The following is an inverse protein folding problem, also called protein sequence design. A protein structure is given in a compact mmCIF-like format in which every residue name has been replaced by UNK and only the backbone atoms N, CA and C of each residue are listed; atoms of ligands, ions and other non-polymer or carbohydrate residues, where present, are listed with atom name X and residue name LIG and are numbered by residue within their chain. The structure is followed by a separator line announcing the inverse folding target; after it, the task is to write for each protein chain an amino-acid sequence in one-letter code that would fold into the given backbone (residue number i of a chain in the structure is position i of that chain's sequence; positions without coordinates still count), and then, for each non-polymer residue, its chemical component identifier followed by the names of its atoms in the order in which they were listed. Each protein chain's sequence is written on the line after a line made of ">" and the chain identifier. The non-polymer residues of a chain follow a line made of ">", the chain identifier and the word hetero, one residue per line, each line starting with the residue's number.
data_IF_471423679986
#
_entry.id   IF_471423679986
#
_cell.length_a   1.000
_cell.length_b   1.000
_cell.length_c   1.000
_cell.angle_alpha   90.00
_cell.angle_beta   90.00
_cell.angle_gamma   90.00
#
_symmetry.space_group_name_H-M   'P 1'
#
loop_
_entity.id
_entity.type
_entity.pdbx_description
1 polymer ?
#
# COMPACT_ATOMS: atom_id res chain seq x y z
N UNK A 1 -17.68 1.37 -16.76
CA UNK A 1 -17.61 1.55 -15.18
C UNK A 1 -17.14 3.10 -14.42
N UNK A 2 -18.28 4.17 -14.82
CA UNK A 2 -18.39 5.50 -14.80
C UNK A 2 -17.75 5.98 -12.93
N UNK A 3 -16.82 5.56 -12.77
CA UNK A 3 -16.31 5.76 -11.00
C UNK A 3 -15.80 7.19 -10.56
N UNK A 4 -15.93 8.26 -11.88
CA UNK A 4 -15.22 9.46 -11.54
C UNK A 4 -15.80 10.67 -11.32
N UNK A 5 -17.39 10.42 -11.55
CA UNK A 5 -18.07 11.12 -11.31
C UNK A 5 -18.16 12.33 -9.95
N UNK A 6 -18.38 11.52 -9.03
CA UNK A 6 -18.50 12.19 -7.80
C UNK A 6 -17.40 12.52 -7.50
N UNK A 7 -16.33 12.46 -8.04
CA UNK A 7 -14.63 12.81 -7.37
C UNK A 7 -14.05 13.93 -8.42
N UNK A 8 -15.15 14.32 -9.18
CA UNK A 8 -14.41 14.74 -10.65
C UNK A 8 -13.41 16.23 -10.07
N UNK A 9 -13.97 16.82 -9.49
CA UNK A 9 -13.76 18.21 -8.76
C UNK A 9 -12.60 18.47 -7.47
N UNK A 10 -12.58 16.93 -7.12
CA UNK A 10 -11.17 16.48 -5.75
C UNK A 10 -9.77 16.08 -6.97
N UNK A 11 -10.32 14.88 -7.93
CA UNK A 11 -8.94 14.95 -8.85
C UNK A 11 -8.47 16.18 -9.41
N UNK A 12 -8.76 17.30 -9.55
CA UNK A 12 -8.61 18.43 -10.27
C UNK A 12 -8.01 19.37 -9.16
N UNK A 13 -8.00 18.94 -8.29
CA UNK A 13 -7.40 19.79 -6.95
C UNK A 13 -6.17 19.85 -7.49
N UNK A 14 -4.79 21.01 -7.25
CA UNK A 14 -3.41 20.81 -7.60
C UNK A 14 -2.74 19.63 -6.41
N UNK A 15 -2.23 19.15 -7.00
CA UNK A 15 -1.20 18.31 -5.78
C UNK A 15 -2.09 16.75 -6.10
N UNK A 16 -3.10 16.29 -6.59
CA UNK A 16 -3.62 15.14 -6.73
C UNK A 16 -3.58 14.50 -7.85
N UNK A 17 -2.71 13.83 -7.97
CA UNK A 17 -2.74 12.89 -9.69
C UNK A 17 -3.41 11.86 -9.26
N UNK A 18 -4.06 11.12 -10.17
CA UNK A 18 -4.49 9.90 -10.55
C UNK A 18 -3.56 8.66 -10.62
N UNK A 19 -3.57 7.61 -9.93
CA UNK A 19 -3.58 6.51 -10.41
C UNK A 19 -4.27 5.70 -11.72
N UNK A 20 -3.43 5.55 -12.98
CA UNK A 20 -3.86 4.70 -13.99
C UNK A 20 -4.50 3.21 -13.33
N UNK A 21 -5.30 2.92 -14.34
CA UNK A 21 -5.48 1.49 -13.84
C UNK A 21 -4.83 0.52 -13.59
N UNK A 22 -3.58 0.34 -14.88
CA UNK A 22 -2.60 -0.33 -15.06
C UNK A 22 -1.46 -0.08 -13.82
N UNK A 23 -1.39 1.19 -12.92
CA UNK A 23 -0.61 0.89 -11.62
C UNK A 23 -1.62 0.93 -10.57
N UNK A 24 -3.00 0.45 -10.59
CA UNK A 24 -3.13 0.20 -9.47
C UNK A 24 -3.00 -1.38 -9.16
N UNK A 25 -2.52 -1.30 -7.33
CA UNK A 25 -2.04 -1.96 -6.86
C UNK A 25 -3.01 -1.97 -5.38
N UNK A 26 -2.58 -3.26 -4.34
CA UNK A 26 -2.67 -3.02 -3.31
C UNK A 26 -0.76 -3.49 -2.78
N UNK A 27 -0.53 -2.17 -2.23
CA UNK A 27 0.49 -2.13 -1.20
C UNK A 27 1.08 -3.40 0.03
N UNK A 28 1.52 -4.09 -0.21
CA UNK A 28 1.80 -5.38 0.74
C UNK A 28 3.37 -4.94 1.58
N UNK A 29 4.41 -4.56 1.10
CA UNK A 29 5.45 -3.69 1.79
C UNK A 29 5.79 -2.22 1.52
N UNK A 30 6.16 -1.12 1.89
CA UNK A 30 6.99 -0.41 1.62
C UNK A 30 8.72 -0.81 2.20
N UNK A 31 9.32 -1.40 1.48
CA UNK A 31 10.73 -1.48 1.48
C UNK A 31 11.54 -0.92 1.85
N UNK A 32 12.55 -0.79 1.92
CA UNK A 32 13.28 0.50 2.28
C UNK A 32 14.02 1.05 0.44
N UNK A 33 14.46 1.73 0.69
CA UNK A 33 14.90 2.75 -0.86
C UNK A 33 15.44 1.95 -1.39
N UNK A 34 15.03 1.84 -3.35
CA UNK A 34 15.65 1.06 -4.00
C UNK A 34 16.94 1.19 -4.39
N UNK A 35 17.43 2.53 -4.34
CA UNK A 35 18.59 2.49 -4.41
C UNK A 35 20.08 2.28 -3.32
N UNK A 36 19.58 1.88 -2.41
CA UNK A 36 19.93 1.29 -1.30
C UNK A 36 19.86 -0.39 -1.12
N UNK A 37 19.34 -0.97 -1.93
CA UNK A 37 19.51 -2.44 -2.39
C UNK A 37 20.09 -2.76 -3.61
N UNK A 38 21.20 -4.09 -3.06
CA UNK A 38 21.62 -4.82 -4.41
C UNK A 38 20.89 -5.39 -5.18
N UNK A 39 20.95 -5.80 -6.81
CA UNK A 39 20.19 -6.37 -7.64
C UNK A 39 20.17 -7.84 -6.98
N UNK A 40 21.37 -8.18 -6.45
CA UNK A 40 21.51 -9.94 -5.34
C UNK A 40 20.53 -9.62 -4.11
N UNK A 41 20.01 -8.71 -3.46
CA UNK A 41 19.76 -8.46 -1.90
C UNK A 41 18.18 -8.75 -2.94
N UNK A 42 18.09 -7.73 -4.06
CA UNK A 42 16.44 -7.77 -4.26
C UNK A 42 15.72 -9.26 -5.04
N UNK A 43 16.92 -9.67 -5.40
CA UNK A 43 16.49 -11.28 -6.08
C UNK A 43 16.40 -12.22 -4.60
N UNK A 44 17.26 -12.43 -3.50
CA UNK A 44 17.29 -12.83 -2.65
C UNK A 44 16.07 -12.68 -1.77
N UNK A 45 15.62 -11.35 -1.45
CA UNK A 45 14.42 -11.45 -0.84
C UNK A 45 12.92 -11.45 -1.75
N UNK A 46 13.13 -11.56 -3.22
CA UNK A 46 11.88 -12.44 -4.12
C UNK A 46 12.32 -13.62 -3.87
N UNK A 47 13.00 -14.11 -3.58
CA UNK A 47 13.31 -15.76 -3.92
C UNK A 47 12.09 -16.44 -2.69
N UNK A 48 13.06 -15.76 -1.13
CA UNK A 48 12.42 -15.96 0.05
C UNK A 48 10.98 -15.69 0.13
N UNK A 49 10.60 -14.68 -0.35
CA UNK A 49 9.03 -14.15 -0.38
C UNK A 49 7.98 -15.34 -1.18
N UNK A 50 8.86 -15.75 -2.43
CA UNK A 50 8.25 -16.76 -3.11
C UNK A 50 8.54 -18.01 -2.30
N UNK A 51 9.37 -18.71 -1.97
CA UNK A 51 9.56 -19.55 -0.77
C UNK A 51 8.22 -19.61 0.72
N UNK A 52 8.14 -18.36 1.12
CA UNK A 52 6.91 -18.18 2.54
C UNK A 52 5.89 -18.28 1.72
N UNK A 53 5.74 -18.19 0.56
CA UNK A 53 4.34 -17.96 0.10
C UNK A 53 3.69 -18.89 -0.96
N UNK A 54 4.36 -20.17 -0.86
CA UNK A 54 4.06 -21.34 -1.61
C UNK A 54 3.20 -21.98 -0.89
N UNK A 55 2.51 -22.38 -2.22
CA UNK A 55 0.85 -23.36 -1.29
C UNK A 55 -0.22 -22.15 -0.91
N UNK A 56 0.23 -20.62 -0.62
CA UNK A 56 -0.80 -19.93 0.07
C UNK A 56 -1.76 -19.60 -1.30
N UNK A 57 -3.09 -20.14 -1.01
CA UNK A 57 -3.90 -20.33 -2.10
C UNK A 57 -4.56 -18.89 -2.34
N UNK A 58 -5.60 -18.44 -3.27
CA UNK A 58 -5.44 -16.58 -3.62
C UNK A 58 -6.06 -15.81 -2.00
N UNK A 59 -6.07 -14.76 -2.66
CA UNK A 59 -6.62 -13.94 -0.99
C UNK A 59 -7.26 -13.15 -1.75
N UNK A 60 -8.75 -13.34 -1.06
CA UNK A 60 -10.01 -12.53 -1.36
C UNK A 60 -10.29 -11.42 -0.31
N UNK A 61 -10.31 -10.27 -1.04
CA UNK A 61 -10.33 -8.58 -1.13
C UNK A 61 -11.50 -8.42 -1.09
N UNK A 62 -12.13 -7.62 -0.03
CA UNK A 62 -13.40 -6.69 -0.38
C UNK A 62 -13.07 -5.25 -0.18
N UNK A 63 -13.45 -4.30 -1.09
CA UNK A 63 -13.08 -3.19 -0.94
C UNK A 63 -14.27 -1.74 -0.45
N UNK A 64 -13.73 -1.22 0.22
CA UNK A 64 -14.63 -0.24 0.78
C UNK A 64 -15.60 0.71 -0.42
N UNK A 65 -16.23 1.57 -0.04
CA UNK A 65 -16.02 2.86 -0.58
C UNK A 65 -14.57 3.67 -0.56
N UNK A 66 -14.32 4.27 -1.25
CA UNK A 66 -13.34 5.48 -1.19
C UNK A 66 -13.39 6.38 -0.13
N UNK A 67 -12.40 6.63 0.01
CA UNK A 67 -12.39 7.76 1.26
C UNK A 67 -11.42 8.42 1.71
N UNK A 68 -11.13 9.62 1.94
CA UNK A 68 -10.15 10.44 1.75
C UNK A 68 -9.10 10.35 2.86
N UNK A 69 -7.95 10.03 3.34
CA UNK A 69 -7.18 9.28 3.74
C UNK A 69 -5.54 10.64 4.08
N UNK A 70 -4.99 10.67 5.03
CA UNK A 70 -3.68 11.36 4.89
C UNK A 70 -2.70 11.49 3.61
N UNK A 71 -2.63 10.71 2.80
CA UNK A 71 -1.93 10.23 1.56
C UNK A 71 -3.08 10.36 0.45
N UNK A 72 -3.84 10.83 0.30
CA UNK A 72 -5.01 10.49 -0.97
C UNK A 72 -6.34 10.00 -0.66
N UNK A 73 -7.03 9.37 -1.94
CA UNK A 73 -7.68 8.74 -2.10
C UNK A 73 -7.98 7.79 -1.82
N UNK A 74 -7.80 6.51 -1.02
CA UNK A 74 -8.16 5.00 -1.17
C UNK A 74 -9.48 4.42 -0.83
N UNK A 75 -9.42 2.98 -0.81
CA UNK A 75 -10.48 2.15 -0.89
C UNK A 75 -9.48 0.92 0.61
N UNK A 76 -10.05 0.91 1.48
CA UNK A 76 -9.31 -0.32 2.19
C UNK A 76 -10.44 -1.50 1.94
N UNK A 77 -9.62 -2.52 2.03
CA UNK A 77 -9.88 -3.85 2.09
C UNK A 77 -9.68 -4.36 3.06
N UNK A 78 -11.18 -5.68 3.32
CA UNK A 78 -10.79 -6.40 4.09
C UNK A 78 -11.63 -7.83 3.80
N UNK A 79 -11.55 -9.20 4.35
CA UNK A 79 -10.72 -8.85 6.09
C UNK A 79 -9.28 -8.50 5.72
N UNK A 80 -8.44 -8.17 6.72
CA UNK A 80 -7.21 -7.64 6.84
C UNK A 80 -6.32 -8.34 7.17
N UNK A 81 -6.51 -9.63 7.79
CA UNK A 81 -5.98 -10.89 8.34
C UNK A 81 -5.27 -11.62 6.92
N UNK A 82 -6.17 -11.82 6.11
CA UNK A 82 -5.20 -12.12 4.89
C UNK A 82 -4.17 -11.78 4.67
N UNK A 83 -4.45 -10.39 3.90
CA UNK A 83 -3.91 -9.61 3.62
C UNK A 83 -2.60 -9.58 4.33
N UNK A 84 -2.72 -9.53 5.89
CA UNK A 84 -1.54 -9.16 7.08
C UNK A 84 -0.92 -10.36 6.53
N UNK A 85 -0.99 -11.44 6.59
CA UNK A 85 -0.16 -12.85 6.70
C UNK A 85 0.85 -12.71 5.56
N UNK A 86 0.52 -11.83 4.15
CA UNK A 86 1.42 -11.54 3.31
C UNK A 86 2.42 -10.33 3.60
N UNK A 87 1.71 -9.04 3.99
CA UNK A 87 2.57 -8.46 4.63
C UNK A 87 3.78 -8.86 6.26
N UNK A 88 3.55 -9.58 6.51
CA UNK A 88 4.34 -10.59 7.87
C UNK A 88 5.46 -11.78 6.74
N UNK A 89 4.73 -12.60 5.93
CA UNK A 89 6.12 -13.05 5.05
C UNK A 89 6.96 -12.47 4.30
N UNK A 90 6.32 -11.64 3.69
CA UNK A 90 7.18 -9.98 3.03
C UNK A 90 8.30 -9.53 4.00
N UNK A 91 7.44 -9.05 5.05
CA UNK A 91 8.43 -8.46 5.76
C UNK A 91 9.80 -9.19 6.80
N UNK A 92 9.14 -10.67 6.64
CA UNK A 92 10.39 -11.30 7.23
C UNK A 92 11.71 -11.68 5.94
N UNK A 93 10.86 -11.88 5.34
CA UNK A 93 11.76 -12.13 4.03
C UNK A 93 12.96 -10.84 3.75
N UNK A 94 12.47 -9.78 3.91
CA UNK A 94 13.17 -8.89 3.86
C UNK A 94 14.33 -8.40 4.47
N UNK A 95 13.84 -8.83 6.13
CA UNK A 95 14.83 -8.95 7.10
C UNK A 95 15.65 -9.69 7.23
N UNK A 96 15.57 -10.65 6.90
CA UNK A 96 16.13 -11.50 6.73
C UNK A 96 17.79 -11.80 5.89
N UNK A 97 17.00 -10.85 4.85
CA UNK A 97 18.07 -10.10 3.91
C UNK A 97 19.07 -8.92 4.39
N UNK A 98 18.43 -8.08 4.78
CA UNK A 98 18.93 -6.69 4.70
C UNK A 98 19.31 -6.49 6.41
N UNK A 99 18.83 -6.85 7.41
CA UNK A 99 19.09 -6.67 8.55
C UNK A 99 18.22 -5.87 9.27
N UNK A 100 18.48 -5.17 10.38
CA UNK A 100 17.56 -3.96 10.41
C UNK A 100 17.99 -2.72 9.87
N UNK A 101 18.65 -2.34 8.65
CA UNK A 101 18.80 -1.52 7.93
C UNK A 101 17.68 -0.71 7.82
N UNK A 102 16.62 -1.36 7.46
CA UNK A 102 15.35 -1.02 7.35
C UNK A 102 14.01 -0.60 8.31
N UNK A 103 13.38 0.09 8.83
CA UNK A 103 12.52 -0.15 9.21
C UNK A 103 10.61 -0.09 8.78
N UNK A 104 9.90 -0.94 9.44
CA UNK A 104 8.58 -1.13 9.07
C UNK A 104 8.37 -0.18 8.76
N UNK A 105 7.70 0.61 7.18
CA UNK A 105 6.81 1.19 7.21
C UNK A 105 5.52 1.00 6.20
N UNK A 106 4.30 1.61 6.86
CA UNK A 106 3.95 2.45 8.18
C UNK A 106 4.11 0.97 9.22
N UNK A 107 4.35 1.63 10.44
CA UNK A 107 4.02 0.42 11.58
C UNK A 107 2.79 -0.29 11.40
N UNK A 108 1.88 0.30 11.28
CA UNK A 108 0.67 -0.45 10.69
C UNK A 108 -0.17 -1.06 9.63
N UNK A 109 0.14 -1.82 9.28
CA UNK A 109 -0.09 -2.61 8.16
C UNK A 109 -1.95 -2.11 7.74
N UNK A 110 -2.03 -1.74 6.86
CA UNK A 110 -3.44 -1.27 6.56
C UNK A 110 -3.70 -1.53 5.08
N UNK A 111 -4.39 -2.84 4.35
CA UNK A 111 -4.62 -3.16 3.24
C UNK A 111 -5.30 -1.84 2.55
N UNK A 112 -5.16 -1.33 1.51
CA UNK A 112 -5.85 -0.44 0.73
C UNK A 112 -5.49 -0.38 -1.03
N UNK A 113 -6.32 -0.03 -1.54
CA UNK A 113 -5.86 0.61 -2.90
C UNK A 113 -6.22 2.05 -3.51
N UNK A 114 -5.31 2.58 -3.74
CA UNK A 114 -4.58 4.31 -3.55
C UNK A 114 -5.12 4.35 -4.96
N UNK A 115 -6.07 5.53 -5.26
CA UNK A 115 -6.90 5.41 -6.25
C UNK A 115 -6.08 7.36 -6.81
N UNK A 116 -5.63 8.31 -6.01
CA UNK A 116 -5.56 9.34 -6.25
C UNK A 116 -4.22 9.70 -5.22
N UNK A 117 -2.94 9.57 -5.12
CA UNK A 117 -2.28 9.96 -4.41
C UNK A 117 -2.05 11.48 -3.89
N UNK A 118 -1.86 12.22 -2.93
CA UNK A 118 -1.69 13.66 -2.85
C UNK A 118 -0.34 13.80 -2.83
N UNK A 119 0.68 14.50 -3.08
CA UNK A 119 1.83 15.11 -2.75
C UNK A 119 2.13 16.27 -2.04
N UNK A 120 0.69 16.64 -1.42
CA UNK A 120 0.71 17.55 -0.54
C UNK A 120 0.61 17.05 0.77
N UNK A 121 1.12 17.67 1.51
CA UNK A 121 0.79 17.23 3.42
C UNK A 121 -0.50 18.23 3.20
N UNK A 122 -1.87 17.35 3.39
CA UNK A 122 -3.07 17.63 3.53
C UNK A 122 -3.20 17.79 5.54
N UNK A 123 -3.41 19.02 5.73
CA UNK A 123 -3.37 19.48 7.05
C UNK A 123 -4.59 18.66 7.50
N UNK A 124 -4.41 18.04 8.62
CA UNK A 124 -5.55 16.83 9.04
C UNK A 124 -6.71 17.99 9.93
N UNK A 125 -8.01 18.24 9.61
CA UNK A 125 -8.82 18.87 9.80
C UNK A 125 -9.64 18.21 10.86
N UNK A 126 -9.08 17.97 12.06
CA UNK A 126 -10.12 17.94 12.75
C UNK A 126 -11.18 18.11 12.63
N UNK A 127 -12.56 17.62 12.30
CA UNK A 127 -14.19 17.95 12.77
C UNK A 127 -13.86 17.63 13.78
N UNK A 128 -13.76 18.64 14.89
CA UNK A 128 -14.44 18.64 15.99
C UNK A 128 -16.37 18.88 16.08
N UNK A 129 -17.04 17.79 16.24
CA UNK A 129 -18.16 18.38 16.85
C UNK A 129 -18.43 18.13 18.13
N UNK A 130 -18.04 19.43 18.46
CA UNK A 130 -18.46 19.75 19.98
C UNK A 130 -20.66 20.38 19.95
#
# INVERSE_FOLDING_TARGET
>A
MKLLGPYGDLIRTPGMEMVLPKWLHVTVLHAGPHDEASVEEIAQMTDRVREAVEGTGPVELVFSRPSIGTVGIGRAARPGAAARALWEATWAATTQVVGERWQPMPEIYNPHLTKSPTTAVTPHRRTGRT
#
